data_IF_028129501687
#
_entry.id   IF_028129501687
#
_cell.length_a   1.000
_cell.length_b   1.000
_cell.length_c   1.000
_cell.angle_alpha   90.00
_cell.angle_beta   90.00
_cell.angle_gamma   90.00
#
_symmetry.space_group_name_H-M   'P 1'
#
loop_
_entity.id
_entity.type
_entity.pdbx_description
1 polymer ?
#
# COMPACT_ATOMS: atom_id res chain seq x y z
N UNK A 1 -21.69 -16.88 -1.04
CA UNK A 1 -21.81 -15.75 -0.55
C UNK A 1 -21.51 -15.00 -1.71
N UNK A 2 -22.27 -13.43 -1.72
CA UNK A 2 -22.05 -12.37 -3.07
C UNK A 2 -21.63 -11.20 -2.20
N UNK A 3 -20.19 -10.79 -2.49
CA UNK A 3 -19.50 -9.82 -2.38
C UNK A 3 -19.40 -8.67 -3.19
N UNK A 4 -19.88 -7.38 -3.09
CA UNK A 4 -20.13 -6.09 -4.15
C UNK A 4 -18.70 -5.43 -3.66
N UNK A 5 -18.27 -4.94 -4.38
CA UNK A 5 -16.95 -3.93 -4.60
C UNK A 5 -17.47 -3.01 -4.87
N UNK A 6 -17.25 -1.57 -4.28
CA UNK A 6 -17.47 -0.25 -4.50
C UNK A 6 -16.21 0.23 -4.75
N UNK A 7 -15.86 0.67 -5.96
CA UNK A 7 -14.79 1.72 -6.52
C UNK A 7 -14.78 2.40 -7.45
N UNK A 8 -13.96 3.76 -7.57
CA UNK A 8 -13.44 3.91 -8.89
C UNK A 8 -12.22 3.60 -9.42
N UNK A 9 -11.67 2.33 -8.93
CA UNK A 9 -9.95 2.14 -9.09
C UNK A 9 -10.14 0.43 -9.36
N UNK A 10 -11.23 -0.31 -9.54
CA UNK A 10 -11.36 -1.67 -9.98
C UNK A 10 -9.96 -2.32 -10.97
N UNK A 11 -10.37 -1.37 -12.03
CA UNK A 11 -9.17 -1.30 -12.95
C UNK A 11 -8.00 0.00 -13.16
N UNK A 12 -7.27 -0.56 -14.07
CA UNK A 12 -5.87 0.01 -14.15
C UNK A 12 -4.75 0.01 -13.50
N UNK A 13 -3.91 0.59 -13.99
CA UNK A 13 -2.85 1.10 -13.22
C UNK A 13 -2.93 1.72 -11.51
N UNK A 14 -3.48 0.90 -11.09
CA UNK A 14 -3.68 1.48 -9.71
C UNK A 14 -3.98 0.73 -8.80
N UNK A 15 -3.32 0.74 -7.38
CA UNK A 15 -2.65 0.26 -6.41
C UNK A 15 -4.04 -0.76 -5.95
N UNK A 16 -5.08 -0.09 -5.69
CA UNK A 16 -6.38 -1.02 -5.53
C UNK A 16 -6.71 -2.21 -6.15
N UNK A 17 -6.35 -1.60 -7.99
CA UNK A 17 -6.68 -3.03 -8.83
C UNK A 17 -5.73 -3.75 -8.59
N UNK A 18 -4.56 -3.34 -8.74
CA UNK A 18 -3.53 -4.75 -7.98
C UNK A 18 -3.11 -5.21 -7.06
N UNK A 19 -3.98 -5.10 -5.97
CA UNK A 19 -3.96 -5.80 -4.73
C UNK A 19 -5.59 -6.62 -4.64
N UNK A 20 -6.59 -5.79 -5.22
CA UNK A 20 -7.63 -6.71 -5.25
C UNK A 20 -7.73 -7.91 -6.24
N UNK A 21 -7.05 -7.95 -7.65
CA UNK A 21 -6.68 -8.77 -8.17
C UNK A 21 -6.55 -10.14 -8.07
N UNK A 22 -4.96 -10.17 -7.39
CA UNK A 22 -5.16 -11.63 -6.93
C UNK A 22 -6.16 -12.40 -5.74
N UNK A 23 -6.78 -11.56 -4.72
CA UNK A 23 -7.83 -11.87 -4.23
C UNK A 23 -9.00 -12.41 -4.64
N UNK A 24 -9.59 -11.16 -5.87
CA UNK A 24 -10.40 -11.87 -6.26
C UNK A 24 -10.30 -13.14 -7.00
N UNK A 25 -9.21 -13.43 -7.74
CA UNK A 25 -8.78 -14.62 -8.64
C UNK A 25 -8.71 -15.58 -7.89
N UNK A 26 -8.39 -15.94 -6.83
CA UNK A 26 -8.40 -17.14 -5.38
C UNK A 26 -9.84 -17.49 -5.54
N UNK A 27 -10.35 -16.29 -5.04
CA UNK A 27 -12.41 -16.32 -4.79
C UNK A 27 -12.62 -17.01 -5.31
N UNK A 28 -12.57 -16.61 -7.00
CA UNK A 28 -13.41 -17.02 -8.16
C UNK A 28 -13.18 -18.28 -8.33
N UNK A 29 -11.65 -18.78 -8.29
CA UNK A 29 -10.78 -20.09 -8.31
C UNK A 29 -11.63 -21.05 -7.69
N UNK A 30 -11.78 -20.64 -6.28
CA UNK A 30 -12.34 -21.71 -5.35
C UNK A 30 -13.95 -21.89 -5.54
N UNK A 31 -14.45 -20.65 -5.87
CA UNK A 31 -15.84 -20.65 -5.97
C UNK A 31 -16.99 -21.04 -5.04
N UNK A 32 -16.27 -19.73 -3.58
CA UNK A 32 -17.31 -19.44 -2.85
C UNK A 32 -17.55 -18.44 -2.37
N UNK A 33 -16.87 -17.36 -2.93
CA UNK A 33 -17.28 -16.34 -3.49
C UNK A 33 -18.00 -15.39 -4.88
N UNK A 34 -18.88 -14.88 -4.80
CA UNK A 34 -19.12 -14.36 -6.43
C UNK A 34 -19.06 -12.63 -6.07
N UNK A 35 -18.27 -12.40 -6.97
CA UNK A 35 -17.79 -10.97 -6.78
C UNK A 35 -18.18 -10.08 -7.66
N UNK A 36 -19.44 -8.81 -7.35
CA UNK A 36 -19.51 -7.78 -8.38
C UNK A 36 -18.81 -6.82 -8.23
N UNK A 37 -17.97 -6.07 -9.36
CA UNK A 37 -17.41 -4.68 -9.35
C UNK A 37 -18.77 -3.68 -9.48
N UNK A 38 -18.74 -2.89 -8.94
CA UNK A 38 -19.30 -1.37 -9.27
C UNK A 38 -18.29 -0.26 -9.17
N UNK A 39 -18.31 -0.07 -10.75
CA UNK A 39 -17.09 0.32 -11.34
C UNK A 39 -17.46 2.54 -11.51
N UNK A 40 -16.98 3.20 -10.73
CA UNK A 40 -17.61 4.18 -10.56
C UNK A 40 -16.45 5.43 -11.55
N UNK A 41 -15.64 4.96 -12.21
CA UNK A 41 -14.87 5.18 -13.50
C UNK A 41 -14.07 3.88 -14.09
N UNK A 42 -14.78 3.68 -15.09
CA UNK A 42 -14.11 2.64 -16.31
C UNK A 42 -12.87 3.61 -17.34
N UNK A 43 -11.92 2.48 -17.10
CA UNK A 43 -11.25 2.11 -17.85
C UNK A 43 -11.08 1.10 -18.93
N UNK A 44 -10.37 1.82 -20.20
CA UNK A 44 -10.04 0.71 -21.23
C UNK A 44 -8.77 0.54 -21.03
N UNK A 45 -8.11 -0.50 -20.66
CA UNK A 45 -6.97 -1.26 -20.29
C UNK A 45 -7.31 -2.68 -20.75
N UNK A 46 -5.85 -3.20 -21.39
CA UNK A 46 -5.77 -4.77 -21.45
C UNK A 46 -5.69 -5.58 -20.13
N UNK A 47 -5.31 -5.31 -18.99
CA UNK A 47 -5.24 -5.73 -17.44
C UNK A 47 -6.72 -6.20 -16.77
N UNK A 48 -7.54 -4.79 -17.39
CA UNK A 48 -9.00 -5.67 -17.38
C UNK A 48 -9.90 -6.59 -18.10
N UNK A 49 -9.47 -6.94 -18.92
CA UNK A 49 -9.64 -7.52 -19.88
C UNK A 49 -9.66 -9.31 -19.06
N UNK A 50 -8.49 -9.23 -18.14
CA UNK A 50 -8.85 -10.52 -17.66
C UNK A 50 -9.81 -10.79 -16.27
N UNK A 51 -9.54 -9.75 -15.26
CA UNK A 51 -10.41 -9.35 -14.50
C UNK A 51 -11.73 -9.10 -14.44
N UNK A 52 -12.21 -8.86 -15.26
CA UNK A 52 -13.66 -8.67 -16.30
C UNK A 52 -14.44 -10.10 -16.48
N UNK A 53 -13.49 -11.23 -16.73
CA UNK A 53 -13.65 -12.54 -16.85
C UNK A 53 -14.26 -13.25 -15.31
N UNK A 54 -14.09 -12.51 -14.22
CA UNK A 54 -13.65 -13.44 -13.21
C UNK A 54 -15.22 -12.61 -12.12
N UNK A 55 -15.75 -11.31 -12.55
CA UNK A 55 -16.26 -10.57 -11.49
C UNK A 55 -17.27 -10.19 -12.63
N UNK A 56 -18.73 -10.25 -12.11
CA UNK A 56 -20.00 -9.45 -12.71
C UNK A 56 -19.73 -7.76 -12.79
N UNK A 57 -19.25 -7.24 -13.53
CA UNK A 57 -19.29 -5.54 -13.66
C UNK A 57 -20.30 -4.75 -13.93
N UNK A 58 -20.71 -3.94 -12.56
CA UNK A 58 -22.06 -2.78 -12.76
C UNK A 58 -21.33 -1.49 -13.22
N UNK A 59 -21.57 -0.81 -13.94
CA UNK A 59 -20.92 0.46 -14.37
C UNK A 59 -21.84 1.30 -13.64
N UNK A 60 -21.68 1.94 -13.10
CA UNK A 60 -22.24 2.98 -12.08
C UNK A 60 -21.76 4.46 -12.16
N UNK A 61 -20.80 5.18 -12.82
CA UNK A 61 -20.10 6.14 -12.88
C UNK A 61 -20.97 7.40 -13.76
N UNK A 62 -22.66 6.97 -14.04
CA UNK A 62 -23.36 8.28 -14.95
C UNK A 62 -24.55 8.01 -13.90
N UNK A 63 -24.62 7.03 -12.84
CA UNK A 63 -25.81 6.47 -12.23
C UNK A 63 -25.58 7.72 -10.77
N UNK A 64 -27.14 8.57 -10.67
CA UNK A 64 -27.41 9.13 -8.93
C UNK A 64 -27.13 8.17 -8.40
N UNK A 65 -26.86 8.25 -7.16
CA UNK A 65 -27.00 7.48 -5.55
C UNK A 65 -27.75 6.79 -5.60
N UNK A 66 -29.14 7.21 -5.28
CA UNK A 66 -30.48 6.54 -5.25
C UNK A 66 -30.54 5.16 -6.34
N UNK A 67 -30.35 5.50 -7.84
CA UNK A 67 -30.28 4.86 -8.80
C UNK A 67 -29.13 3.85 -8.38
N UNK A 68 -27.83 4.15 -8.43
CA UNK A 68 -26.76 2.64 -7.58
C UNK A 68 -26.88 2.39 -6.64
N UNK A 69 -27.32 2.75 -5.51
CA UNK A 69 -28.05 2.12 -4.27
C UNK A 69 -29.26 0.94 -4.46
N UNK A 70 -30.39 1.49 -5.61
CA UNK A 70 -30.99 0.30 -6.31
C UNK A 70 -30.66 -0.84 -7.08
N UNK A 71 -29.76 -0.61 -8.15
CA UNK A 71 -28.88 -1.12 -8.53
C UNK A 71 -28.30 -2.32 -7.54
N UNK A 72 -27.33 -2.28 -6.39
CA UNK A 72 -26.58 -2.80 -5.97
C UNK A 72 -27.73 -3.41 -4.64
N UNK A 73 -28.92 -3.17 -4.51
CA UNK A 73 -29.55 -3.45 -3.78
C UNK A 73 -30.03 -5.09 -4.34
N UNK A 74 -30.76 -4.82 -5.68
CA UNK A 74 -31.09 -5.64 -6.40
C UNK A 74 -30.64 -7.02 -6.97
N UNK A 75 -29.29 -6.73 -6.69
CA UNK A 75 -27.85 -7.51 -6.52
C UNK A 75 -27.88 -8.75 -5.40
N UNK A 76 -28.43 -8.45 -4.29
CA UNK A 76 -28.77 -9.01 -3.21
C UNK A 76 -27.45 -9.41 -2.71
N UNK A 77 -26.72 -8.66 -2.12
CA UNK A 77 -25.25 -8.98 -1.75
C UNK A 77 -25.70 -9.44 0.01
N UNK A 78 -24.30 -10.17 0.39
CA UNK A 78 -24.25 -10.68 1.67
C UNK A 78 -23.33 -9.32 1.94
N UNK A 79 -22.27 -8.93 1.61
CA UNK A 79 -21.03 -7.76 1.81
C UNK A 79 -20.81 -6.86 0.76
N UNK A 80 -21.13 -5.50 1.35
CA UNK A 80 -20.55 -4.38 0.16
C UNK A 80 -19.42 -3.90 0.61
N UNK A 81 -18.30 -4.07 -0.08
CA UNK A 81 -16.88 -3.22 0.69
C UNK A 81 -16.37 -2.47 -0.57
N UNK A 82 -16.14 -1.14 0.15
CA UNK A 82 -15.68 0.07 -0.33
C UNK A 82 -14.38 -0.34 0.03
N UNK A 83 -14.11 0.26 -0.90
CA UNK A 83 -12.01 0.27 -1.71
C UNK A 83 -12.17 1.80 -2.13
N UNK A 84 -12.69 2.76 -1.84
CA UNK A 84 -12.21 4.10 -2.20
C UNK A 84 -12.23 5.38 -0.84
N UNK A 85 -13.13 4.92 0.22
CA UNK A 85 -13.37 6.00 1.68
C UNK A 85 -13.55 7.39 0.91
N UNK A 86 -12.11 7.73 1.25
CA UNK A 86 -12.14 9.39 1.12
C UNK A 86 -11.58 10.13 -0.21
N UNK A 87 -11.26 8.83 -1.21
CA UNK A 87 -9.97 9.18 -1.68
C UNK A 87 -11.29 9.38 -3.61
N UNK A 88 -10.68 10.25 -4.56
CA UNK A 88 -11.07 10.21 -5.67
C UNK A 88 -12.23 9.66 -6.31
N UNK A 89 -12.95 9.79 -6.54
CA UNK A 89 -14.41 9.20 -7.42
C UNK A 89 -15.28 8.26 -6.60
N UNK A 90 -14.81 8.48 -5.21
CA UNK A 90 -15.47 7.61 -4.08
C UNK A 90 -17.41 7.78 -4.03
N UNK A 91 -18.13 7.00 -3.54
CA UNK A 91 -19.42 6.91 -3.97
C UNK A 91 -20.13 6.83 -1.80
N UNK A 92 -19.52 7.50 -1.19
CA UNK A 92 -19.76 7.00 0.42
C UNK A 92 -21.12 7.20 0.38
N UNK A 93 -21.96 8.23 -0.63
CA UNK A 93 -23.25 8.32 0.04
C UNK A 93 -24.32 7.21 -0.79
N UNK A 94 -23.88 6.63 -1.66
CA UNK A 94 -24.18 5.30 -2.17
C UNK A 94 -24.42 4.29 -0.49
N UNK A 95 -23.28 4.03 0.01
CA UNK A 95 -23.49 3.72 1.41
C UNK A 95 -24.05 4.04 2.51
N UNK A 96 -24.66 5.30 2.60
CA UNK A 96 -25.15 6.11 2.77
C UNK A 96 -26.79 5.67 2.90
N UNK A 97 -27.20 4.85 2.12
CA UNK A 97 -28.18 4.45 1.88
C UNK A 97 -28.49 2.86 1.91
N UNK A 98 -27.76 2.37 2.84
CA UNK A 98 -27.52 1.26 2.90
C UNK A 98 -27.92 -0.18 2.02
N UNK A 99 -27.26 -0.16 0.78
CA UNK A 99 -27.65 -1.15 -0.17
C UNK A 99 -27.37 -2.55 0.20
N UNK A 100 -26.41 -2.70 1.04
CA UNK A 100 -26.54 -4.09 1.49
C UNK A 100 -26.61 -4.13 2.89
N UNK A 101 -26.86 -5.70 3.86
CA UNK A 101 -27.04 -5.60 4.84
C UNK A 101 -25.77 -5.30 5.66
N UNK A 102 -24.71 -5.23 5.55
CA UNK A 102 -23.27 -5.81 6.06
C UNK A 102 -22.16 -4.78 5.09
N UNK A 103 -21.89 -3.62 5.33
CA UNK A 103 -20.98 -2.72 5.17
C UNK A 103 -19.23 -2.38 5.51
N UNK A 104 -18.42 -2.60 4.64
CA UNK A 104 -16.67 -2.37 5.18
C UNK A 104 -16.33 -1.98 4.01
N UNK A 105 -15.44 -1.06 4.89
CA UNK A 105 -14.02 -0.28 4.01
C UNK A 105 -12.79 -1.28 4.06
N UNK A 106 -12.00 -1.11 3.18
CA UNK A 106 -10.94 -1.92 3.11
C UNK A 106 -9.76 -1.58 1.92
N UNK A 107 -8.91 -1.33 1.84
CA UNK A 107 -7.20 -0.87 1.38
C UNK A 107 -7.21 0.35 0.76
N UNK A 108 -8.21 0.73 -0.09
CA UNK A 108 -8.41 1.98 -0.71
C UNK A 108 -7.88 3.38 0.20
N UNK A 109 -8.40 3.49 1.13
CA UNK A 109 -8.39 4.57 2.10
C UNK A 109 -7.89 4.36 3.50
N UNK A 110 -6.69 4.27 3.38
CA UNK A 110 -6.00 4.13 4.79
C UNK A 110 -6.46 5.37 6.34
N UNK A 111 -7.49 5.10 6.53
CA UNK A 111 -7.91 5.79 7.72
C UNK A 111 -9.27 4.92 8.10
N UNK A 112 -10.18 5.57 8.96
CA UNK A 112 -11.64 5.68 8.79
C UNK A 112 -12.46 6.80 7.89
N UNK A 113 -13.53 5.74 7.13
CA UNK A 113 -14.67 6.45 6.90
C UNK A 113 -15.40 7.60 7.26
N UNK A 114 -15.15 7.68 8.61
CA UNK A 114 -15.90 8.22 9.85
C UNK A 114 -17.51 8.06 9.52
N UNK A 115 -18.32 7.41 8.82
CA UNK A 115 -19.33 7.58 7.95
C UNK A 115 -20.10 6.24 8.58
N UNK A 116 -20.82 6.54 9.41
CA UNK A 116 -21.86 5.66 10.30
C UNK A 116 -22.71 4.73 9.57
N UNK A 117 -22.49 4.92 8.24
CA UNK A 117 -22.97 3.85 7.34
C UNK A 117 -22.47 2.68 7.47
N UNK A 118 -21.02 2.99 7.37
CA UNK A 118 -20.26 1.91 7.33
C UNK A 118 -19.69 1.03 8.54
N UNK A 119 -19.78 -0.17 8.56
CA UNK A 119 -19.92 -1.14 9.92
C UNK A 119 -19.15 -1.89 10.19
N UNK A 120 -17.55 -2.14 9.13
CA UNK A 120 -16.40 -2.33 9.56
C UNK A 120 -14.93 -2.08 8.87
N UNK A 121 -14.49 -1.84 9.35
CA UNK A 121 -12.91 -1.36 8.64
C UNK A 121 -11.65 -2.57 8.69
N UNK A 122 -11.44 -3.19 8.01
CA UNK A 122 -10.35 -4.08 7.40
C UNK A 122 -9.22 -3.56 7.56
N UNK A 123 -8.26 -4.57 8.39
CA UNK A 123 -7.29 -4.20 8.48
C UNK A 123 -6.51 -5.13 9.01
N UNK A 124 -5.32 -5.10 9.94
CA UNK A 124 -4.39 -6.18 11.06
C UNK A 124 -4.44 -5.24 12.47
N UNK A 125 -3.69 -6.42 13.09
CA UNK A 125 -2.97 -5.76 14.42
C UNK A 125 -1.76 -5.04 14.54
N UNK A 126 -0.76 -4.68 13.61
CA UNK A 126 -0.20 -3.56 13.33
C UNK A 126 -0.70 -2.36 13.06
N UNK A 127 -1.87 -2.23 12.03
CA UNK A 127 -2.22 -0.87 12.16
C UNK A 127 -3.74 -0.49 12.92
N UNK A 128 -4.08 -1.66 13.54
CA UNK A 128 -5.29 -1.08 14.26
C UNK A 128 -4.74 -1.97 16.56
N UNK A 129 -3.54 -0.96 16.93
CA UNK A 129 -3.45 -0.58 18.14
C UNK A 129 -4.83 -0.70 18.91
N UNK A 130 -4.92 -1.93 19.66
CA UNK A 130 -5.69 -1.74 21.06
C UNK A 130 -6.05 0.06 21.34
N UNK A 131 -4.94 0.39 21.39
CA UNK A 131 -5.18 1.65 22.18
C UNK A 131 -5.85 2.87 21.41
N UNK A 132 -6.11 2.85 20.06
CA UNK A 132 -6.52 3.77 19.25
C UNK A 132 -7.42 3.24 18.67
N UNK A 133 -8.37 2.03 18.98
CA UNK A 133 -9.68 1.75 18.48
C UNK A 133 -10.52 2.87 18.66
N UNK A 134 -11.04 3.69 19.85
CA UNK A 134 -11.71 4.73 19.84
C UNK A 134 -11.51 6.14 18.60
N UNK A 135 -10.58 5.79 17.59
CA UNK A 135 -10.26 6.89 16.17
C UNK A 135 -11.38 6.40 15.32
N UNK A 136 -12.09 5.15 15.44
CA UNK A 136 -12.63 4.41 13.99
C UNK A 136 -13.96 4.66 14.71
N UNK A 137 -14.96 4.68 14.07
CA UNK A 137 -16.36 4.74 13.87
C UNK A 137 -16.67 3.54 13.36
N UNK A 138 -15.93 2.87 12.72
CA UNK A 138 -16.21 1.20 11.98
C UNK A 138 -15.25 0.68 13.08
N UNK A 139 -15.98 -0.93 13.30
CA UNK A 139 -15.85 -2.08 14.05
C UNK A 139 -14.21 -2.50 13.39
N UNK A 140 -13.52 -2.86 13.99
CA UNK A 140 -12.22 -3.18 13.34
C UNK A 140 -11.87 -4.77 13.30
N UNK A 141 -12.03 -4.91 11.89
CA UNK A 141 -11.36 -5.77 11.56
C UNK A 141 -9.79 -6.25 11.06
N UNK A 142 -9.34 -7.48 12.28
CA UNK A 142 -7.98 -7.60 12.25
C UNK A 142 -7.65 -8.81 11.48
N UNK A 143 -7.16 -8.55 10.36
CA UNK A 143 -6.59 -9.89 9.68
C UNK A 143 -5.53 -10.17 10.17
N UNK A 144 -5.09 -11.96 10.35
CA UNK A 144 -4.57 -12.46 11.50
C UNK A 144 -2.33 -12.09 10.51
N UNK A 145 -2.43 -12.10 9.52
CA UNK A 145 -1.14 -11.92 9.34
C UNK A 145 -1.16 -10.37 8.82
N UNK A 146 -1.71 -9.89 8.10
CA UNK A 146 -1.43 -8.86 7.38
C UNK A 146 -2.96 -8.26 6.14
N UNK A 147 -2.64 -6.85 6.53
CA UNK A 147 -4.07 -6.39 6.21
C UNK A 147 -4.17 -6.11 4.17
N UNK A 148 -2.64 -6.71 4.10
CA UNK A 148 -2.35 -6.83 2.16
C UNK A 148 -1.52 -7.74 1.98
N UNK A 149 -1.59 -8.89 0.82
CA UNK A 149 -0.49 -9.63 0.14
C UNK A 149 -0.22 -8.71 -1.26
N UNK A 150 1.07 -9.24 -1.54
CA UNK A 150 1.70 -8.51 -2.68
C UNK A 150 1.67 -9.62 -3.73
N UNK A 151 1.49 -9.39 -4.58
CA UNK A 151 1.81 -10.45 -6.16
C UNK A 151 1.94 -9.24 -7.18
N UNK A 152 2.98 -9.62 -7.80
CA UNK A 152 3.80 -9.03 -8.50
C UNK A 152 2.83 -8.98 -10.15
N UNK A 153 2.09 -8.09 -10.79
CA UNK A 153 1.62 -7.72 -11.39
C UNK A 153 2.35 -7.82 -12.95
N UNK A 154 2.11 -8.79 -13.70
CA UNK A 154 2.54 -8.36 -15.43
C UNK A 154 2.21 -7.36 -16.03
N UNK A 155 3.42 -6.58 -16.47
CA UNK A 155 4.79 -7.40 -16.43
C UNK A 155 5.44 -6.25 -15.58
N UNK A 156 6.15 -7.07 -14.06
CA UNK A 156 6.55 -6.74 -13.59
C UNK A 156 8.42 -7.47 -13.82
N UNK A 157 9.37 -6.94 -13.54
CA UNK A 157 10.81 -7.55 -14.08
C UNK A 157 11.10 -8.04 -12.59
N UNK A 158 11.81 -9.25 -12.94
CA UNK A 158 12.31 -9.87 -11.54
C UNK A 158 13.49 -9.18 -11.01
N UNK A 159 13.29 -9.39 -9.85
CA UNK A 159 14.88 -8.71 -8.95
C UNK A 159 16.06 -8.73 -9.50
N UNK A 160 16.57 -8.32 -9.27
CA UNK A 160 17.95 -8.61 -9.20
C UNK A 160 18.80 -8.92 -7.81
N UNK A 161 19.32 -9.90 -7.68
CA UNK A 161 20.10 -9.82 -6.18
C UNK A 161 21.00 -9.42 -6.04
N UNK A 162 22.04 -8.61 -6.78
CA UNK A 162 23.05 -8.28 -6.52
C UNK A 162 22.96 -7.25 -6.88
N UNK A 163 23.76 -6.13 -5.88
CA UNK A 163 23.95 -4.78 -5.47
C UNK A 163 24.68 -4.18 -6.59
N UNK A 164 24.61 -2.74 -7.19
CA UNK A 164 25.23 -2.09 -7.81
C UNK A 164 26.55 -1.82 -7.04
N UNK A 165 27.89 -1.85 -7.58
CA UNK A 165 28.98 -1.54 -6.65
C UNK A 165 28.95 0.16 -6.77
N UNK A 166 29.94 0.53 -5.55
CA UNK A 166 30.14 2.04 -5.36
C UNK A 166 29.69 2.47 -4.32
N UNK A 167 29.39 3.63 -3.73
CA UNK A 167 28.24 3.87 -2.19
C UNK A 167 27.27 3.13 -1.96
N UNK A 168 26.86 3.23 -1.14
CA UNK A 168 25.11 2.85 -0.54
C UNK A 168 23.92 3.75 -1.01
N UNK A 169 23.11 3.17 -1.66
CA UNK A 169 22.44 4.50 -1.72
C UNK A 169 21.01 4.16 -1.24
N UNK A 170 20.31 5.33 -0.16
CA UNK A 170 19.29 5.20 0.16
C UNK A 170 18.07 5.57 -1.23
N UNK A 171 16.87 5.37 -0.94
CA UNK A 171 16.10 5.84 -1.71
C UNK A 171 14.60 5.78 -1.68
N UNK A 172 13.53 6.49 -2.33
CA UNK A 172 12.21 6.28 -2.03
C UNK A 172 11.74 6.96 -3.47
N UNK A 173 10.71 5.68 -3.30
CA UNK A 173 9.95 6.02 -5.15
C UNK A 173 8.28 7.32 -4.67
N UNK A 174 8.31 7.32 -3.19
CA UNK A 174 7.02 7.85 -2.82
C UNK A 174 6.50 9.07 -3.39
N UNK A 175 5.19 9.79 -3.60
CA UNK A 175 4.62 10.74 -3.85
C UNK A 175 5.40 12.02 -3.47
N UNK A 176 5.59 12.98 -3.76
CA UNK A 176 6.17 14.01 -3.18
C UNK A 176 5.16 14.38 -1.63
N UNK A 177 3.98 14.99 -1.85
CA UNK A 177 3.54 15.12 -0.59
C UNK A 177 3.33 14.33 0.43
N UNK A 178 4.39 12.77 0.36
CA UNK A 178 4.83 12.26 1.47
C UNK A 178 5.96 13.02 1.81
N UNK A 179 6.64 13.61 1.53
CA UNK A 179 7.72 14.52 1.69
C UNK A 179 7.85 15.82 2.22
N UNK A 180 7.48 15.83 3.45
CA UNK A 180 7.24 16.86 4.53
C UNK A 180 8.90 17.52 5.32
N UNK A 181 8.57 18.74 5.65
CA UNK A 181 9.87 19.36 6.00
C UNK A 181 11.01 18.20 7.13
N UNK A 182 9.61 17.58 8.14
CA UNK A 182 10.36 16.56 9.19
C UNK A 182 10.74 15.18 8.45
N UNK A 183 10.10 14.81 7.15
CA UNK A 183 10.72 13.98 6.77
C UNK A 183 12.40 14.12 5.65
N UNK A 184 12.49 15.46 5.68
CA UNK A 184 13.77 15.93 4.84
C UNK A 184 15.20 15.64 6.06
N UNK A 185 14.12 16.61 7.09
CA UNK A 185 15.00 16.59 8.41
C UNK A 185 15.87 15.25 8.54
N UNK A 186 14.90 13.66 8.84
CA UNK A 186 15.35 12.90 9.16
C UNK A 186 16.08 12.42 8.19
N UNK A 187 16.01 12.49 7.12
CA UNK A 187 16.44 11.83 5.93
C UNK A 187 17.77 12.27 5.82
N UNK A 188 17.60 13.83 6.00
CA UNK A 188 19.38 14.53 6.73
C UNK A 188 19.89 13.99 7.33
N UNK A 189 19.50 13.65 8.73
CA UNK A 189 20.23 12.93 9.50
C UNK A 189 21.10 11.41 8.91
N UNK A 190 19.81 10.40 8.34
CA UNK A 190 20.42 9.27 8.23
C UNK A 190 21.55 9.54 7.21
N UNK A 191 21.38 10.59 6.54
CA UNK A 191 22.76 10.58 5.55
C UNK A 191 23.86 11.24 6.28
N UNK A 192 23.86 11.86 7.30
CA UNK A 192 25.15 12.25 8.67
C UNK A 192 25.69 11.23 9.02
N UNK A 193 24.49 10.07 9.54
CA UNK A 193 24.93 9.09 10.05
C UNK A 193 25.42 7.89 8.70
N UNK A 194 25.21 7.79 7.86
CA UNK A 194 26.23 7.13 6.69
C UNK A 194 26.96 8.13 5.51
N UNK A 195 28.53 8.60 6.54
CA UNK A 195 28.56 9.38 5.34
C UNK A 195 29.37 8.76 4.19
N UNK A 196 29.13 9.32 3.11
CA UNK A 196 29.37 9.18 1.58
C UNK A 196 28.19 8.13 0.52
N UNK A 197 27.15 7.83 1.37
CA UNK A 197 26.02 7.49 0.87
C UNK A 197 25.22 8.51 0.40
N UNK A 198 23.83 7.88 -0.99
CA UNK A 198 23.64 9.19 -2.01
C UNK A 198 22.02 8.62 -1.28
N UNK A 199 21.04 9.64 -1.60
CA UNK A 199 19.63 9.01 -1.97
C UNK A 199 19.25 9.52 -2.97
N UNK A 200 18.64 8.57 -3.71
CA UNK A 200 17.27 8.61 -4.95
C UNK A 200 16.01 8.55 -4.46
N UNK A 201 15.78 10.07 -5.06
CA UNK A 201 14.31 10.06 -5.05
C UNK A 201 13.71 10.11 -6.40
N UNK A 202 12.70 9.61 -6.50
CA UNK A 202 11.95 9.29 -8.12
C UNK A 202 10.40 9.45 -7.55
N UNK A 203 9.78 10.46 -8.01
CA UNK A 203 8.79 10.78 -8.28
C UNK A 203 7.79 11.91 -9.93
N UNK A 204 6.99 11.92 -10.18
CA UNK A 204 6.61 12.42 -11.31
C UNK A 204 6.71 13.88 -11.52
N UNK A 205 6.51 14.69 -9.72
CA UNK A 205 6.76 15.64 -9.29
C UNK A 205 8.19 16.66 -9.91
N UNK A 206 9.23 15.60 -9.50
CA UNK A 206 10.78 15.96 -10.46
C UNK A 206 11.04 16.28 -12.32
N UNK A 207 9.38 15.79 -12.49
CA UNK A 207 10.09 16.67 -14.10
C UNK A 207 10.00 18.14 -13.99
N UNK A 208 9.27 18.82 -12.91
CA UNK A 208 9.65 20.04 -12.95
C UNK A 208 11.30 20.54 -12.19
N UNK A 209 12.34 21.28 -13.27
CA UNK A 209 13.19 21.83 -12.38
C UNK A 209 12.96 22.48 -11.16
N UNK A 210 12.40 23.20 -10.72
CA UNK A 210 11.84 24.64 -9.97
C UNK A 210 11.31 23.35 -8.70
N UNK A 211 10.89 22.18 -8.53
CA UNK A 211 10.40 20.88 -7.72
C UNK A 211 11.80 20.65 -7.17
N UNK A 212 12.27 20.35 -8.47
CA UNK A 212 13.97 19.34 -7.34
C UNK A 212 14.88 20.73 -7.60
N UNK A 213 14.98 21.65 -7.98
CA UNK A 213 15.63 22.98 -7.13
C UNK A 213 15.01 23.33 -5.44
N UNK A 214 13.97 23.52 -5.64
CA UNK A 214 13.18 23.64 -4.09
C UNK A 214 13.78 22.59 -3.19
N UNK A 215 13.35 20.98 -3.35
CA UNK A 215 13.55 20.39 -2.58
C UNK A 215 15.45 19.57 -2.54
N UNK A 216 15.85 19.88 -3.36
CA UNK A 216 17.30 20.38 -3.06
C UNK A 216 17.90 21.65 -1.81
N UNK A 217 17.34 22.50 -2.10
CA UNK A 217 17.75 23.80 -1.38
C UNK A 217 17.36 22.95 0.53
N UNK A 218 15.74 22.60 0.16
CA UNK A 218 15.43 21.76 1.83
C UNK A 218 16.70 21.13 2.18
N UNK A 219 17.21 20.11 1.54
CA UNK A 219 18.43 19.23 1.91
C UNK A 219 19.42 20.17 2.63
N UNK A 220 20.09 20.84 1.60
CA UNK A 220 21.45 21.96 2.05
C UNK A 220 20.85 22.57 3.27
N UNK A 221 19.98 23.26 3.12
CA UNK A 221 19.39 23.70 4.62
C UNK A 221 19.75 22.54 5.77
N UNK A 222 19.86 21.43 5.45
CA UNK A 222 20.19 20.50 7.06
C UNK A 222 21.29 20.17 6.02
N UNK A 223 22.28 20.83 5.84
CA UNK A 223 23.84 20.47 5.40
C UNK A 223 23.89 18.90 4.50
N UNK A 224 23.08 18.95 3.77
CA UNK A 224 23.14 17.62 2.82
C UNK A 224 23.51 18.42 1.37
N UNK A 225 24.57 18.35 0.91
CA UNK A 225 25.15 18.51 -0.53
C UNK A 225 24.18 18.25 -1.58
N UNK A 226 23.72 19.05 -2.67
CA UNK A 226 23.30 18.26 -3.79
C UNK A 226 23.98 17.38 -4.66
N UNK A 227 25.45 17.09 -4.33
CA UNK A 227 26.10 15.97 -4.84
C UNK A 227 25.45 14.77 -4.63
N UNK A 228 24.69 14.72 -3.02
CA UNK A 228 24.50 13.31 -2.71
C UNK A 228 23.36 13.21 -3.01
N UNK A 229 22.23 13.85 -3.98
CA UNK A 229 21.06 13.87 -4.34
C UNK A 229 20.73 13.30 -5.66
N UNK A 230 19.77 12.50 -5.68
CA UNK A 230 19.28 12.27 -7.10
C UNK A 230 17.92 12.34 -7.29
N UNK A 231 17.13 13.70 -7.76
CA UNK A 231 15.82 13.89 -7.93
C UNK A 231 15.39 13.63 -9.55
N UNK A 232 14.96 12.72 -9.78
CA UNK A 232 14.57 11.62 -10.73
C UNK A 232 12.78 11.82 -10.78
N UNK A 233 12.58 12.09 -12.87
CA UNK A 233 11.04 11.50 -12.63
C UNK A 233 11.13 10.24 -13.25
N UNK A 234 10.16 9.40 -12.99
CA UNK A 234 9.47 8.39 -13.38
C UNK A 234 9.31 8.35 -14.88
N UNK A 235 9.01 7.46 -15.62
CA UNK A 235 8.77 7.10 -17.07
C UNK A 235 8.09 6.38 -17.20
N UNK A 236 7.93 5.59 -16.62
CA UNK A 236 7.22 4.16 -16.97
C UNK A 236 6.93 3.07 -15.30
N UNK A 237 6.11 2.42 -14.96
CA UNK A 237 6.27 1.30 -13.84
C UNK A 237 7.10 0.63 -14.33
N UNK A 238 7.41 -0.13 -15.59
CA UNK A 238 8.67 -0.68 -15.40
C UNK A 238 9.82 -0.21 -15.45
N UNK A 239 10.07 0.95 -15.66
CA UNK A 239 11.36 1.51 -15.08
C UNK A 239 11.55 2.03 -13.86
N UNK A 240 10.09 2.25 -13.03
CA UNK A 240 10.70 2.51 -11.58
C UNK A 240 10.69 1.05 -10.90
N UNK A 241 10.38 0.17 -11.33
CA UNK A 241 10.61 -0.99 -10.62
C UNK A 241 12.36 -1.44 -10.80
N UNK A 242 12.85 -0.97 -12.00
CA UNK A 242 13.79 -1.40 -12.21
C UNK A 242 14.63 -0.46 -11.22
N UNK A 243 14.56 0.70 -11.16
CA UNK A 243 15.43 1.56 -10.24
C UNK A 243 15.46 0.65 -8.72
N UNK A 244 14.52 -0.05 -8.88
CA UNK A 244 15.41 -0.97 -7.09
C UNK A 244 16.32 -1.64 -7.12
N UNK A 245 16.94 -2.11 -8.51
CA UNK A 245 18.34 -2.34 -8.49
C UNK A 245 19.44 -1.36 -8.02
N UNK A 246 18.99 -0.21 -8.05
CA UNK A 246 20.11 1.03 -7.91
C UNK A 246 19.76 1.38 -6.47
N UNK A 247 18.76 0.96 -5.39
CA UNK A 247 18.51 1.49 -4.12
C UNK A 247 18.90 0.52 -3.28
N UNK A 248 20.08 0.47 -2.21
CA UNK A 248 20.37 -0.40 -1.08
C UNK A 248 19.36 -0.50 0.14
N UNK A 249 18.72 0.83 0.36
CA UNK A 249 18.22 0.73 1.33
C UNK A 249 16.93 1.81 0.96
N UNK A 250 15.53 1.43 0.90
CA UNK A 250 14.37 2.24 0.78
C UNK A 250 13.96 2.87 2.15
N UNK A 251 14.14 4.20 1.69
CA UNK A 251 13.03 4.80 3.33
C UNK A 251 11.70 5.06 2.80
N UNK A 252 11.62 4.93 4.27
CA UNK A 252 9.54 5.06 4.62
C UNK A 252 9.52 5.98 5.00
N UNK A 253 8.57 7.28 4.42
CA UNK A 253 8.19 8.51 4.85
C UNK A 253 6.86 8.39 5.80
N UNK A 254 7.10 9.98 6.95
CA UNK A 254 6.03 9.57 7.56
C UNK A 254 5.27 11.20 7.61
N UNK A 255 3.97 11.33 8.40
CA UNK A 255 3.63 10.08 8.94
C UNK A 255 2.69 9.73 8.22
N UNK A 256 2.61 9.72 6.63
CA UNK A 256 2.04 8.70 5.90
C UNK A 256 3.26 7.74 4.95
N UNK A 257 3.26 6.49 5.42
CA UNK A 257 3.89 5.66 4.89
C UNK A 257 4.05 5.21 3.43
N UNK A 258 4.74 4.27 2.92
CA UNK A 258 4.55 3.80 1.99
C UNK A 258 3.00 2.62 1.93
N UNK A 259 2.20 2.18 1.19
CA UNK A 259 1.97 0.86 1.05
C UNK A 259 2.51 0.13 -0.18
N UNK A 260 1.92 0.65 -1.53
CA UNK A 260 2.58 -0.48 -2.44
C UNK A 260 3.77 0.08 -2.60
N UNK A 261 4.14 1.17 -2.61
CA UNK A 261 6.05 1.43 -2.70
C UNK A 261 6.58 1.06 -2.04
N UNK A 262 6.48 0.31 -0.49
CA UNK A 262 6.69 -0.62 0.71
C UNK A 262 6.92 -1.79 0.17
N UNK A 263 5.60 -2.51 -0.57
CA UNK A 263 5.68 -3.54 -1.11
C UNK A 263 6.80 -4.11 -2.38
N UNK A 264 6.63 -3.04 -3.34
CA UNK A 264 7.23 -2.91 -4.29
C UNK A 264 9.23 -3.00 -3.97
N UNK A 265 9.15 -1.95 -2.32
CA UNK A 265 10.46 -1.95 -2.01
C UNK A 265 11.30 -4.00 -1.97
N UNK A 266 10.26 -4.32 -1.08
CA UNK A 266 10.26 -5.97 -0.60
C UNK A 266 10.44 -6.57 -1.41
N UNK A 267 9.55 -7.15 -2.46
CA UNK A 267 9.45 -7.50 -3.55
C UNK A 267 10.45 -7.44 -4.61
N UNK A 268 11.22 -6.33 -4.52
CA UNK A 268 12.23 -5.97 -5.24
C UNK A 268 13.64 -6.07 -4.50
N UNK A 269 14.07 -6.90 -3.23
CA UNK A 269 14.66 -7.33 -2.44
C UNK A 269 15.18 -6.17 -1.70
N UNK A 270 14.55 -5.04 -1.86
CA UNK A 270 14.96 -3.63 -0.98
C UNK A 270 14.69 -3.80 0.79
N UNK A 271 15.79 -3.22 1.63
CA UNK A 271 15.41 -3.50 2.61
C UNK A 271 14.61 -2.72 2.63
N UNK A 272 13.63 -2.15 3.29
CA UNK A 272 13.04 -0.73 4.15
C UNK A 272 13.50 -0.74 5.56
N UNK A 273 12.96 0.53 5.91
CA UNK A 273 13.08 1.15 7.33
C UNK A 273 11.86 2.09 6.97
N UNK A 274 10.98 1.98 8.58
CA UNK A 274 9.80 2.56 8.43
C UNK A 274 9.91 3.14 9.51
N UNK A 275 9.16 4.36 10.02
CA UNK A 275 8.75 4.56 11.60
C UNK A 275 7.61 4.50 11.59
N UNK A 276 6.86 4.13 12.71
CA UNK A 276 5.90 3.40 13.42
C UNK A 276 5.28 4.83 13.74
N UNK A 277 4.31 5.37 13.09
CA UNK A 277 3.64 6.56 13.94
C UNK A 277 2.18 6.12 14.22
N UNK A 278 1.03 7.36 14.28
CA UNK A 278 -0.07 6.93 14.27
C UNK A 278 -0.45 6.62 13.24
N UNK A 279 -2.22 6.13 13.76
CA UNK A 279 -3.26 6.10 13.09
C UNK A 279 -3.16 5.15 11.61
N UNK A 280 -4.04 4.64 10.55
CA UNK A 280 -3.79 3.67 10.06
C UNK A 280 -2.53 4.10 8.78
N UNK A 281 -2.79 5.32 8.35
CA UNK A 281 -1.50 5.63 7.12
C UNK A 281 -0.07 6.06 7.92
N UNK A 282 0.07 5.89 8.78
CA UNK A 282 1.43 6.08 9.89
C UNK A 282 1.72 4.69 10.29
N UNK A 283 1.17 3.43 9.67
CA UNK A 283 1.06 2.20 10.17
C UNK A 283 1.66 1.13 9.34
N UNK A 284 1.09 1.74 8.12
CA UNK A 284 1.15 0.84 7.14
C UNK A 284 2.75 0.10 6.93
N UNK A 285 3.59 0.71 6.87
CA UNK A 285 5.28 0.30 6.70
C UNK A 285 5.29 -0.69 7.74
N UNK A 286 5.47 -0.36 9.22
CA UNK A 286 4.97 -1.26 10.25
C UNK A 286 4.10 -2.60 9.73
N UNK A 287 2.92 -3.14 9.72
CA UNK A 287 2.62 -3.69 9.28
C UNK A 287 3.07 -4.86 7.71
N UNK A 288 3.66 -4.03 6.93
CA UNK A 288 4.02 -4.95 5.63
C UNK A 288 5.61 -5.23 6.02
N UNK A 289 6.14 -4.62 7.29
CA UNK A 289 7.32 -5.36 7.64
C UNK A 289 7.20 -6.38 8.40
N UNK A 290 6.12 -6.53 9.30
CA UNK A 290 6.07 -7.44 9.98
C UNK A 290 5.78 -8.79 9.20
N UNK A 291 4.43 -8.44 8.37
CA UNK A 291 4.18 -9.44 7.49
C UNK A 291 5.12 -9.77 6.73
N UNK A 292 6.37 -9.10 5.98
CA UNK A 292 7.70 -9.62 5.57
C UNK A 292 8.86 -10.48 6.25
N UNK A 293 8.36 -10.39 7.65
CA UNK A 293 9.20 -11.39 9.13
C UNK A 293 10.64 -10.26 9.39
N UNK A 294 10.63 -8.89 9.29
CA UNK A 294 11.32 -7.99 9.38
C UNK A 294 10.96 -6.84 10.29
N UNK A 295 10.23 -7.31 11.60
CA UNK A 295 10.11 -6.26 12.38
C UNK A 295 11.40 -5.44 13.10
N UNK A 296 12.87 -5.62 13.00
CA UNK A 296 13.85 -5.20 13.07
C UNK A 296 13.62 -4.03 12.81
N UNK A 297 13.33 -4.04 11.34
CA UNK A 297 13.65 -2.22 10.60
C UNK A 297 12.78 -1.39 11.07
N UNK A 298 11.47 -2.03 11.82
CA UNK A 298 10.44 -0.90 12.25
C UNK A 298 11.11 0.36 13.48
N UNK A 299 10.85 1.33 13.06
CA UNK A 299 11.67 1.94 13.99
C UNK A 299 10.07 2.98 15.14
N UNK A 300 10.54 2.71 16.12
CA UNK A 300 9.68 3.11 17.35
C UNK A 300 9.42 4.95 17.67
N UNK A 301 11.23 6.09 17.21
CA UNK A 301 11.78 7.05 16.88
C UNK A 301 12.45 7.33 15.97
N UNK A 302 12.27 8.72 15.93
CA UNK A 302 13.02 9.42 14.21
C UNK A 302 14.68 8.85 15.17
N UNK A 303 15.17 8.44 16.10
CA UNK A 303 16.69 8.35 16.69
C UNK A 303 16.32 6.48 16.11
N UNK A 304 15.95 5.87 16.57
CA UNK A 304 16.32 4.60 15.93
C UNK A 304 15.57 4.58 14.51
N UNK A 305 15.42 5.45 13.68
CA UNK A 305 14.98 5.03 11.93
C UNK A 305 16.51 5.81 11.67
N UNK A 306 17.29 6.66 11.98
CA UNK A 306 18.73 6.80 12.37
C UNK A 306 19.41 6.15 12.39
N UNK A 307 19.23 5.06 13.55
CA UNK A 307 19.97 4.02 13.98
C UNK A 307 20.21 2.67 13.24
N UNK A 308 18.63 2.19 12.89
CA UNK A 308 18.17 1.01 12.04
C UNK A 308 18.95 1.68 10.13
N UNK A 309 18.79 2.78 9.79
CA UNK A 309 19.03 3.14 8.19
C UNK A 309 20.76 3.12 8.51
N UNK A 310 21.22 3.67 8.96
CA UNK A 310 22.81 3.67 9.59
C UNK A 310 23.16 2.44 9.60
N UNK A 311 22.85 1.16 10.51
CA UNK A 311 23.20 -0.23 10.60
C UNK A 311 22.85 -0.74 9.42
N UNK A 312 21.84 -0.76 8.76
CA UNK A 312 22.07 -1.32 7.55
C UNK A 312 22.90 -1.15 6.33
N UNK A 313 23.24 0.22 6.40
CA UNK A 313 24.27 0.64 5.21
C UNK A 313 25.59 0.50 5.62
N UNK A 314 25.75 -0.05 6.99
CA UNK A 314 27.21 -0.44 7.50
C UNK A 314 27.14 -2.00 7.28
N UNK A 315 26.11 -2.57 7.17
CA UNK A 315 25.86 -4.23 7.16
C UNK A 315 26.16 -4.42 5.54
N UNK A 316 25.76 -3.37 4.35
CA UNK A 316 26.32 -3.66 3.25
C UNK A 316 27.53 -2.70 3.09
N UNK A 317 28.02 -1.98 3.47
CA UNK A 317 28.93 -1.93 3.42
C UNK A 317 29.82 -2.88 3.87
N UNK A 318 30.22 -3.68 4.84
CA UNK A 318 30.81 -4.59 5.23
C UNK A 318 30.69 -6.15 4.35
N UNK A 319 30.03 -6.25 3.33
CA UNK A 319 30.02 -7.08 1.80
C UNK A 319 28.73 -8.06 2.80
N UNK A 320 27.80 -7.79 3.58
CA UNK A 320 26.58 -8.58 3.91
C UNK A 320 25.68 -8.46 2.31
N UNK A 321 24.97 -9.73 2.14
CA UNK A 321 24.44 -9.98 1.00
C UNK A 321 22.47 -9.57 1.30
N UNK A 322 22.35 -8.94 1.66
CA UNK A 322 21.01 -8.31 2.75
C UNK A 322 19.83 -8.38 1.39
N UNK A 323 20.06 -7.99 0.00
CA UNK A 323 19.36 -8.18 -0.88
C UNK A 323 18.76 -9.34 -1.25
N UNK A 324 19.87 -10.44 -1.31
CA UNK A 324 19.82 -11.92 -1.10
C UNK A 324 19.21 -12.47 -0.44
N UNK A 325 19.34 -12.37 0.74
CA UNK A 325 18.84 -12.83 1.92
C UNK A 325 17.31 -12.55 2.17
N UNK A 326 16.88 -11.32 1.59
CA UNK A 326 15.46 -10.56 1.44
C UNK A 326 14.88 -11.68 0.65
N UNK A 327 15.46 -11.68 -0.34
CA UNK A 327 14.61 -12.34 -2.11
C UNK A 327 14.71 -14.00 -1.68
N UNK A 328 15.42 -14.61 -0.90
CA UNK A 328 15.41 -16.06 -0.20
C UNK A 328 14.20 -16.08 0.97
N UNK A 329 14.28 -15.16 1.32
CA UNK A 329 12.65 -15.49 2.44
C UNK A 329 11.37 -15.19 1.68
N UNK A 330 11.31 -14.06 1.29
CA UNK A 330 10.37 -13.41 0.22
C UNK A 330 8.96 -14.48 0.26
N UNK A 331 9.79 -15.53 -0.53
CA UNK A 331 8.26 -16.78 -0.89
C UNK A 331 7.95 -17.13 0.22
N UNK A 332 8.10 -17.00 1.48
CA UNK A 332 8.05 -17.80 2.44
C UNK A 332 6.94 -17.15 3.68
N UNK A 333 7.18 -15.53 3.37
CA UNK A 333 6.81 -14.61 4.01
C UNK A 333 5.08 -14.15 3.86
N UNK A 334 4.32 -13.94 4.95
CA UNK A 334 2.64 -13.86 4.89
C UNK A 334 2.81 -12.04 3.80
N UNK A 335 3.47 -11.42 3.30
CA UNK A 335 3.26 -10.34 2.55
C UNK A 335 3.29 -10.98 1.24
N UNK A 336 3.89 -12.20 1.06
CA UNK A 336 4.03 -12.65 -0.42
C UNK A 336 3.11 -14.11 -0.39
N UNK A 337 2.37 -14.58 0.37
CA UNK A 337 1.76 -15.71 0.62
C UNK A 337 0.07 -15.05 0.19
N UNK A 338 -0.46 -14.69 -1.18
CA UNK A 338 -1.67 -14.52 -1.68
C UNK A 338 -2.38 -15.50 -1.56
N UNK A 339 -1.98 -16.90 -1.35
CA UNK A 339 -3.65 -18.06 -0.89
C UNK A 339 -4.02 -17.91 0.22
N UNK A 340 -2.89 -17.90 1.11
CA UNK A 340 -2.90 -17.67 2.61
C UNK A 340 -4.10 -16.16 2.87
N UNK A 341 -3.78 -14.79 2.63
CA UNK A 341 -4.42 -13.70 2.55
C UNK A 341 -5.53 -14.00 1.88
N UNK A 342 -5.87 -14.73 0.94
CA UNK A 342 -7.54 -14.82 0.24
C UNK A 342 -8.18 -15.43 1.15
N UNK A 343 -7.81 -16.71 2.03
CA UNK A 343 -8.17 -17.65 2.72
C UNK A 343 -8.82 -17.03 4.11
N UNK A 344 -8.02 -15.61 4.59
CA UNK A 344 -8.03 -14.94 5.41
C UNK A 344 -9.15 -14.09 5.37
N UNK A 345 -8.61 -12.99 4.19
CA UNK A 345 -9.68 -12.43 4.04
C UNK A 345 -11.48 -12.76 3.97
N UNK A 346 -11.21 -13.78 2.89
CA UNK A 346 -12.63 -15.01 3.02
C UNK A 346 -13.75 -14.98 4.23
N UNK A 347 -12.71 -15.38 5.48
CA UNK A 347 -12.97 -15.71 6.57
C UNK A 347 -13.21 -14.29 7.73
N UNK A 348 -13.20 -13.68 7.31
CA UNK A 348 -13.38 -12.60 7.85
C UNK A 348 -14.79 -11.86 7.09
N UNK A 349 -14.73 -11.85 5.90
CA UNK A 349 -16.07 -11.48 5.32
C UNK A 349 -16.97 -12.48 5.77
N UNK A 350 -17.00 -13.84 5.62
CA UNK A 350 -17.52 -14.46 6.00
C UNK A 350 -18.49 -14.36 7.76
N UNK A 351 -17.60 -13.98 8.53
CA UNK A 351 -17.64 -13.60 9.79
C UNK A 351 -18.43 -11.96 9.71
N UNK A 352 -18.09 -11.11 9.12
CA UNK A 352 -18.97 -9.55 9.09
C UNK A 352 -20.15 -10.26 8.38
N UNK A 353 -20.67 -10.54 7.60
CA UNK A 353 -21.72 -11.36 6.92
C UNK A 353 -22.47 -12.24 8.33
N UNK A 354 -22.32 -13.15 8.76
CA UNK A 354 -22.59 -13.71 10.03
C UNK A 354 -23.23 -12.51 10.88
N UNK A 355 -22.56 -11.93 10.99
CA UNK A 355 -23.07 -10.54 12.22
C UNK A 355 -24.44 -9.22 11.74
N UNK A 356 -24.75 -10.14 10.43
CA UNK A 356 -25.79 -9.51 9.82
C UNK A 356 -27.20 -9.32 10.93
N UNK A 357 -27.58 -8.44 11.50
CA UNK A 357 -28.69 -8.31 11.93
C UNK A 357 -30.24 -8.89 10.96
N UNK A 358 -31.37 -9.13 11.19
CA UNK A 358 -31.96 -8.96 10.26
C UNK A 358 -32.68 -7.87 10.18
N UNK A 359 -32.53 -7.43 8.43
CA UNK A 359 -32.92 -6.27 8.25
C UNK A 359 -34.35 -5.84 8.92
#
# INVERSE_FOLDING_TARGET
>A
MRVGYLTADFFGDHPVAQFLAPLVERHAARGDIVSIAYDARPKDDGAAARMRRLVTVRTIDALEDDAAANLIRADDLDLLVDLSGHTSGRRLAVLGRRPAPVQASFIGYPSTTGYAAVDYLIGDGALFPAADETLYTERLVRLPQSFLAFAPPPPMPAPVPARKAGPVVFGSLNHLPKLNDGVIALWADVLKAAPGAALLLQCAAFAEPETRAGLAGAFVAHGIGGERLRLEPPQSFAEAMTRYAEIDIALDPFPYNGGTTTAHALYMGVPVVTLSGRYFCGRMGASLLSAAGRPEWIAATPADYVRIAAGLAARIAAGEALRADLLGANPRAPLFDVDQWADDVAAAYRAMAGDALPL
#
